data_IF_884155057078
#
_entry.id   IF_884155057078
#
_cell.length_a   1.000
_cell.length_b   1.000
_cell.length_c   1.000
_cell.angle_alpha   90.00
_cell.angle_beta   90.00
_cell.angle_gamma   90.00
#
_symmetry.space_group_name_H-M   'P 1'
#
loop_
_entity.id
_entity.type
_entity.pdbx_description
1 polymer ?
#
# COMPACT_ATOMS: atom_id res chain seq x y z
N UNK A 1 -2.69 -8.17 13.08
CA UNK A 1 -3.34 -7.75 13.72
C UNK A 1 -4.81 -7.89 12.61
N UNK A 2 -5.90 -8.22 13.64
CA UNK A 2 -7.01 -8.74 12.69
C UNK A 2 -8.22 -7.75 12.81
N UNK A 3 -8.93 -7.17 11.64
CA UNK A 3 -10.17 -6.10 11.50
C UNK A 3 -11.27 -7.13 11.20
N UNK A 4 -12.09 -7.16 11.76
CA UNK A 4 -13.23 -8.13 11.31
C UNK A 4 -14.54 -7.24 10.53
N UNK A 5 -14.57 -5.64 10.94
CA UNK A 5 -15.15 -4.98 10.61
C UNK A 5 -14.99 -4.09 9.58
N UNK A 6 -14.00 -4.34 8.44
CA UNK A 6 -13.69 -3.93 7.48
C UNK A 6 -13.20 -5.40 6.49
N UNK A 7 -13.19 -4.87 5.60
CA UNK A 7 -13.22 -5.63 3.99
C UNK A 7 -11.82 -6.46 3.69
N UNK A 8 -10.64 -5.67 4.36
CA UNK A 8 -9.33 -6.05 4.78
C UNK A 8 -9.00 -6.38 6.51
N UNK A 9 -9.16 -8.06 5.85
CA UNK A 9 -9.17 -8.51 7.23
C UNK A 9 -7.81 -8.61 8.31
N UNK A 10 -6.84 -8.56 7.78
CA UNK A 10 -5.42 -8.81 8.47
C UNK A 10 -4.40 -7.85 7.87
N UNK A 11 -3.67 -7.11 8.38
CA UNK A 11 -2.19 -6.31 8.23
C UNK A 11 -0.94 -6.86 9.44
N UNK A 12 0.17 -7.28 9.20
CA UNK A 12 1.52 -7.24 10.18
C UNK A 12 1.18 -6.69 11.35
N UNK A 13 1.75 -7.86 12.34
CA UNK A 13 1.89 -7.69 13.61
C UNK A 13 2.92 -7.08 13.95
N UNK A 14 3.48 -5.44 14.04
CA UNK A 14 4.21 -4.79 14.22
C UNK A 14 5.37 -5.22 15.41
N UNK A 15 4.11 -5.95 16.51
CA UNK A 15 5.30 -6.43 17.41
C UNK A 15 6.30 -7.67 17.47
N UNK A 16 5.99 -8.25 16.36
CA UNK A 16 7.05 -9.06 16.07
C UNK A 16 8.33 -8.59 15.74
N UNK A 17 9.30 -9.50 16.67
CA UNK A 17 10.43 -9.19 16.01
C UNK A 17 11.65 -9.51 15.21
N UNK A 18 10.53 -10.08 14.15
CA UNK A 18 11.18 -10.35 12.78
C UNK A 18 11.34 -9.07 12.35
N UNK A 19 10.35 -7.91 12.56
CA UNK A 19 10.89 -6.79 11.72
C UNK A 19 12.47 -6.08 12.06
N UNK A 20 12.71 -6.17 13.60
CA UNK A 20 13.41 -5.57 13.74
C UNK A 20 14.98 -6.43 13.40
N UNK A 21 14.96 -7.90 13.60
CA UNK A 21 15.82 -8.57 12.83
C UNK A 21 16.04 -8.13 10.81
N UNK A 22 15.18 -7.99 10.34
CA UNK A 22 14.92 -7.60 8.76
C UNK A 22 15.88 -6.00 8.73
N UNK A 23 15.11 -5.29 9.31
CA UNK A 23 15.98 -3.85 9.49
C UNK A 23 17.62 -3.84 9.77
N UNK A 24 17.99 -4.70 10.57
CA UNK A 24 19.10 -5.02 11.38
C UNK A 24 20.37 -5.60 10.51
N UNK A 25 19.48 -6.71 9.90
CA UNK A 25 20.21 -7.86 8.95
C UNK A 25 20.84 -6.83 7.56
N UNK A 26 19.71 -6.22 7.27
CA UNK A 26 20.03 -5.89 5.47
C UNK A 26 20.31 -4.20 5.68
N UNK A 27 20.77 -3.32 7.62
CA UNK A 27 20.73 -2.06 7.28
C UNK A 27 20.26 -1.13 6.98
N UNK A 28 18.66 -1.33 7.36
CA UNK A 28 17.98 -0.44 6.12
C UNK A 28 17.73 0.74 7.20
N UNK A 29 18.22 1.10 7.85
CA UNK A 29 18.18 2.68 8.69
C UNK A 29 19.22 3.42 7.95
N UNK A 30 20.37 3.03 7.46
CA UNK A 30 21.49 3.43 6.88
C UNK A 30 20.64 4.20 5.89
N UNK A 31 19.55 4.08 5.07
CA UNK A 31 18.66 3.95 3.48
C UNK A 31 18.27 5.79 4.10
N UNK A 32 18.06 6.44 5.47
CA UNK A 32 17.24 7.40 5.21
C UNK A 32 18.57 9.00 5.15
N UNK A 33 19.74 8.72 5.46
CA UNK A 33 20.84 9.87 5.36
C UNK A 33 19.59 10.83 6.24
N UNK A 34 19.07 10.89 7.44
CA UNK A 34 18.50 11.90 8.57
C UNK A 34 17.34 12.21 7.81
N UNK A 35 16.86 11.58 6.34
CA UNK A 35 15.30 12.08 6.22
C UNK A 35 14.20 11.82 7.13
N UNK A 36 13.33 12.86 6.98
CA UNK A 36 11.91 12.96 7.99
C UNK A 36 10.78 12.95 7.10
N UNK A 37 10.78 13.61 6.14
CA UNK A 37 9.24 13.18 5.61
C UNK A 37 8.91 11.73 5.34
N UNK A 38 7.67 11.60 5.27
CA UNK A 38 7.50 10.22 5.38
C UNK A 38 6.85 10.00 3.78
N UNK A 39 6.77 10.16 2.79
CA UNK A 39 6.79 10.17 1.15
C UNK A 39 8.27 10.05 1.10
N UNK A 40 9.15 10.46 1.11
CA UNK A 40 10.59 10.54 0.99
C UNK A 40 11.19 9.50 1.49
N UNK A 41 11.05 8.91 2.62
CA UNK A 41 11.43 7.66 3.23
C UNK A 41 10.66 6.66 2.67
N UNK A 42 9.59 6.46 2.37
CA UNK A 42 9.04 5.29 2.00
C UNK A 42 9.38 5.62 0.03
N UNK A 43 10.31 6.29 -0.29
CA UNK A 43 10.39 6.47 -2.29
C UNK A 43 12.03 5.83 -1.78
N UNK A 44 12.98 5.75 -0.70
CA UNK A 44 14.22 5.79 -0.41
C UNK A 44 14.01 4.60 -0.16
N UNK A 45 13.51 3.79 1.07
CA UNK A 45 12.96 2.25 0.60
C UNK A 45 12.51 1.61 -0.76
N UNK A 46 11.53 2.34 -1.58
CA UNK A 46 11.04 1.63 -2.58
C UNK A 46 12.87 1.25 -3.28
N UNK A 47 13.15 2.81 -3.59
CA UNK A 47 14.45 2.68 -4.55
C UNK A 47 15.42 1.60 -4.11
N UNK A 48 15.92 1.77 -2.84
CA UNK A 48 16.67 0.85 -2.52
C UNK A 48 16.29 -0.65 -2.40
N UNK A 49 15.02 -1.02 -2.37
CA UNK A 49 14.44 -2.58 -3.06
C UNK A 49 15.28 -3.07 -4.44
N UNK A 50 14.40 -1.67 -5.20
CA UNK A 50 14.98 -2.14 -7.05
C UNK A 50 16.33 -1.72 -7.15
N UNK A 51 17.14 -1.31 -6.09
CA UNK A 51 19.24 -1.33 -6.35
C UNK A 51 19.30 -2.72 -6.07
N UNK A 52 18.41 -3.57 -5.02
CA UNK A 52 19.05 -4.85 -5.17
C UNK A 52 18.39 -5.87 -5.34
N UNK A 53 17.08 -5.97 -5.92
CA UNK A 53 16.64 -6.95 -6.83
C UNK A 53 17.09 -6.52 -7.83
N UNK A 54 16.92 -7.62 -8.89
CA UNK A 54 17.18 -7.88 -10.45
C UNK A 54 16.01 -8.25 -10.94
N UNK A 55 15.41 -7.53 -12.01
CA UNK A 55 14.35 -8.20 -12.51
C UNK A 55 14.49 -9.45 -13.81
N UNK A 56 14.08 -10.48 -13.15
CA UNK A 56 13.63 -11.43 -13.55
C UNK A 56 12.55 -12.02 -13.85
N UNK A 57 11.52 -12.72 -15.04
CA UNK A 57 10.35 -12.46 -15.19
C UNK A 57 10.34 -14.17 -15.91
N UNK A 58 11.48 -15.21 -15.81
CA UNK A 58 11.17 -16.30 -16.32
C UNK A 58 11.34 -17.09 -15.29
N UNK A 59 12.46 -16.99 -14.22
CA UNK A 59 13.08 -18.02 -13.40
C UNK A 59 13.64 -19.16 -13.72
N UNK A 60 13.90 -20.16 -13.18
CA UNK A 60 13.46 -20.48 -11.47
C UNK A 60 14.08 -19.33 -10.69
N UNK A 61 12.81 -19.57 -9.73
CA UNK A 61 13.39 -18.60 -8.49
C UNK A 61 13.80 -19.39 -6.96
N UNK A 62 14.81 -18.82 -6.37
CA UNK A 62 15.79 -19.66 -5.91
C UNK A 62 14.92 -19.40 -4.34
N UNK A 63 15.01 -20.40 -2.89
CA UNK A 63 14.76 -20.00 -2.15
C UNK A 63 13.14 -20.60 -1.60
N UNK A 64 12.44 -19.80 -0.63
CA UNK A 64 11.10 -20.30 -0.33
C UNK A 64 10.05 -19.21 -0.92
N UNK A 65 10.55 -18.43 -1.08
CA UNK A 65 9.72 -16.64 -1.94
C UNK A 65 8.61 -15.81 -0.53
N UNK A 66 9.77 -16.25 0.91
CA UNK A 66 9.86 -15.18 1.46
C UNK A 66 10.85 -14.09 1.70
N UNK A 67 10.20 -13.01 2.24
CA UNK A 67 10.54 -11.83 2.10
C UNK A 67 12.59 -11.74 2.37
N UNK A 68 12.85 -12.50 3.27
CA UNK A 68 14.21 -12.64 3.45
C UNK A 68 14.93 -13.65 2.63
N UNK A 69 14.87 -14.58 2.56
CA UNK A 69 15.10 -15.72 1.33
C UNK A 69 14.98 -14.75 -0.07
N UNK A 70 14.07 -14.47 -0.43
CA UNK A 70 14.34 -13.25 -1.50
C UNK A 70 15.39 -12.13 -1.48
N UNK A 71 15.49 -11.34 -0.79
CA UNK A 71 16.46 -10.58 -0.28
C UNK A 71 18.03 -11.17 -0.49
N UNK A 72 18.02 -12.10 0.33
CA UNK A 72 19.86 -13.13 0.40
C UNK A 72 19.47 -13.55 -0.56
N UNK A 73 19.06 -14.25 -1.73
CA UNK A 73 19.31 -14.47 -2.80
C UNK A 73 19.36 -13.61 -3.89
N UNK A 74 18.43 -11.93 -3.76
CA UNK A 74 18.87 -10.99 -4.63
C UNK A 74 20.26 -10.44 -4.04
N UNK A 75 20.61 -10.36 -2.75
CA UNK A 75 21.89 -9.85 -2.75
C UNK A 75 23.45 -11.35 -3.51
N UNK A 76 23.27 -12.23 -3.57
CA UNK A 76 23.82 -13.33 -4.16
C UNK A 76 23.73 -13.33 -5.89
N UNK A 77 22.77 -12.39 -6.31
CA UNK A 77 22.95 -11.48 -7.91
C UNK A 77 21.78 -12.25 -8.16
N UNK A 78 20.51 -13.33 -8.20
CA UNK A 78 19.35 -13.86 -8.37
C UNK A 78 18.64 -12.69 -9.09
N UNK A 79 18.04 -12.66 -10.07
CA UNK A 79 16.87 -11.81 -10.26
C UNK A 79 15.54 -12.55 -9.70
N UNK A 80 14.05 -11.55 -9.48
CA UNK A 80 13.04 -11.90 -9.13
C UNK A 80 11.72 -11.10 -9.95
N UNK A 81 10.81 -11.64 -10.12
CA UNK A 81 9.52 -11.12 -10.80
C UNK A 81 8.56 -10.35 -10.29
N UNK A 82 7.76 -9.65 -10.31
CA UNK A 82 6.78 -8.60 -9.80
C UNK A 82 6.46 -8.96 -8.49
N UNK A 83 5.96 -10.12 -8.36
CA UNK A 83 5.31 -10.48 -7.17
C UNK A 83 6.60 -10.90 -5.48
N UNK A 84 7.34 -11.72 -5.84
CA UNK A 84 8.63 -11.22 -4.61
C UNK A 84 8.89 -9.57 -4.75
N UNK A 85 9.23 -8.82 -5.79
CA UNK A 85 8.84 -7.46 -5.13
C UNK A 85 7.93 -6.48 -4.32
N UNK A 86 6.37 -7.02 -4.21
CA UNK A 86 5.71 -6.82 -3.90
C UNK A 86 5.43 -7.23 -2.39
N UNK A 87 6.08 -8.75 -2.41
CA UNK A 87 6.46 -9.33 -0.65
C UNK A 87 7.33 -8.54 -0.28
N UNK A 88 8.94 -8.49 -0.61
CA UNK A 88 9.72 -7.39 0.02
C UNK A 88 9.11 -6.14 0.18
N UNK A 89 8.22 -5.71 -0.54
CA UNK A 89 8.56 -3.89 -0.17
C UNK A 89 7.35 -4.11 1.00
N UNK A 90 5.95 -4.99 0.92
CA UNK A 90 5.09 -5.39 2.45
C UNK A 90 6.27 -5.41 3.74
N UNK A 91 7.04 -6.15 3.68
CA UNK A 91 7.75 -6.83 4.92
C UNK A 91 8.70 -5.23 5.36
N UNK A 92 9.23 -4.67 4.32
CA UNK A 92 10.66 -3.62 4.32
C UNK A 92 9.64 -2.56 4.79
N UNK A 93 8.44 -1.92 4.30
CA UNK A 93 7.27 -0.92 4.58
C UNK A 93 6.63 -0.88 6.00
N UNK A 94 6.73 -2.46 6.28
CA UNK A 94 5.79 -2.40 7.89
C UNK A 94 6.93 -2.34 8.43
N UNK A 95 8.32 -2.79 8.47
CA UNK A 95 9.26 -2.64 9.45
C UNK A 95 9.44 -1.22 9.96
N UNK A 96 9.15 0.17 8.90
CA UNK A 96 9.02 1.05 9.45
C UNK A 96 7.80 1.87 9.86
N UNK A 97 6.79 0.75 10.21
CA UNK A 97 5.34 1.12 10.91
C UNK A 97 4.38 1.69 9.48
N UNK A 98 4.62 1.58 8.41
CA UNK A 98 3.84 2.41 7.25
C UNK A 98 2.81 0.84 6.83
N UNK A 99 1.57 1.03 7.14
CA UNK A 99 0.57 0.79 6.68
C UNK A 99 0.76 0.25 5.53
N UNK A 100 0.75 -0.69 5.00
CA UNK A 100 0.83 -1.97 3.38
C UNK A 100 0.07 -2.55 3.30
N UNK A 101 -0.60 -2.21 1.70
CA UNK A 101 -1.48 -3.65 1.38
C UNK A 101 -1.11 -4.06 -0.43
N UNK A 102 -1.15 -5.72 -0.27
CA UNK A 102 -0.76 -6.20 -1.40
C UNK A 102 -1.92 -6.28 -2.53
N UNK A 103 -1.23 -6.05 -3.84
CA UNK A 103 -2.35 -5.68 -4.48
C UNK A 103 -1.84 -6.86 -6.12
N UNK A 104 -2.86 -7.26 -7.20
CA UNK A 104 -2.31 -7.39 -8.35
C UNK A 104 -3.23 -6.39 -8.73
N UNK A 105 -2.75 -6.50 -10.32
CA UNK A 105 -2.79 -5.66 -11.75
C UNK A 105 -2.75 -5.93 -12.62
N UNK A 106 -3.66 -5.17 -13.71
CA UNK A 106 -3.50 -5.94 -14.76
C UNK A 106 -3.81 -4.94 -16.30
N UNK A 107 -3.86 -5.00 -17.47
CA UNK A 107 -4.54 -4.54 -18.42
C UNK A 107 -6.22 -4.78 -18.89
N UNK A 108 -6.61 -5.66 -17.82
CA UNK A 108 -7.81 -6.26 -18.26
C UNK A 108 -7.51 -7.19 -19.79
N UNK A 109 -8.86 -7.53 -20.19
CA UNK A 109 -8.86 -8.49 -21.23
C UNK A 109 -7.69 -8.11 -22.54
N UNK A 110 -7.65 -6.62 -22.94
CA UNK A 110 -6.88 -5.87 -23.66
C UNK A 110 -5.68 -6.12 -23.57
N UNK A 111 -4.90 -6.51 -22.52
CA UNK A 111 -3.69 -6.81 -22.42
C UNK A 111 -3.47 -8.30 -22.15
N UNK A 112 -3.84 -9.60 -22.48
CA UNK A 112 -3.74 -10.72 -22.59
C UNK A 112 -3.25 -11.61 -21.54
N UNK A 113 -2.97 -12.81 -21.33
CA UNK A 113 -2.75 -13.52 -20.32
C UNK A 113 -1.47 -12.78 -19.65
N UNK A 114 -0.75 -12.37 -19.97
CA UNK A 114 0.78 -11.49 -19.41
C UNK A 114 0.73 -10.24 -19.09
N UNK A 115 -0.16 -10.02 -18.74
CA UNK A 115 -0.30 -8.52 -18.02
C UNK A 115 -0.55 -8.68 -16.74
N UNK A 116 -0.37 -9.86 -15.43
CA UNK A 116 -0.45 -9.62 -14.28
C UNK A 116 0.78 -8.76 -13.92
N UNK A 117 0.78 -7.87 -12.81
CA UNK A 117 1.45 -7.34 -12.07
C UNK A 117 1.27 -7.77 -10.53
N UNK A 118 2.27 -7.47 -9.60
CA UNK A 118 2.28 -7.80 -8.33
C UNK A 118 2.54 -6.55 -7.69
N UNK A 119 2.20 -5.28 -7.06
CA UNK A 119 2.41 -4.29 -6.21
C UNK A 119 1.83 -3.67 -5.00
N UNK A 120 1.79 -3.06 -4.42
CA UNK A 120 1.96 -2.36 -3.12
C UNK A 120 0.82 -1.25 -3.22
N UNK A 121 -0.18 -0.95 -2.59
CA UNK A 121 -0.35 0.82 -1.93
C UNK A 121 0.53 0.56 -0.84
N UNK A 122 0.25 1.53 -0.24
CA UNK A 122 1.32 2.33 1.02
C UNK A 122 -0.31 3.45 1.61
N UNK A 123 -0.12 3.93 3.08
CA UNK A 123 -1.02 4.88 3.39
C UNK A 123 0.31 5.75 3.68
N UNK A 124 -0.20 7.06 3.35
CA UNK A 124 0.47 8.02 3.54
C UNK A 124 -0.56 9.07 4.55
N UNK A 125 -0.01 9.15 5.66
CA UNK A 125 -1.02 10.14 6.92
C UNK A 125 -0.74 11.34 6.46
N UNK A 126 0.64 12.11 6.26
CA UNK A 126 0.63 13.65 5.48
C UNK A 126 -0.14 13.54 4.56
N UNK A 127 -0.73 12.96 3.76
CA UNK A 127 -1.96 12.69 2.56
C UNK A 127 -3.16 12.36 2.82
N UNK A 128 -3.20 11.93 4.12
CA UNK A 128 -4.88 11.27 4.51
C UNK A 128 -5.28 9.90 3.28
N UNK A 129 -4.77 9.50 2.33
CA UNK A 129 -4.49 8.93 1.71
C UNK A 129 -4.36 7.30 1.33
N UNK A 130 -4.65 6.50 0.64
CA UNK A 130 -3.21 5.51 -0.01
C UNK A 130 -2.34 6.11 -1.16
N UNK A 131 -1.28 5.28 -1.06
CA UNK A 131 -0.50 5.65 -2.87
C UNK A 131 0.02 4.14 -3.35
N UNK A 132 -0.45 3.87 -4.71
CA UNK A 132 0.54 2.70 -5.41
C UNK A 132 1.57 3.13 -5.55
N UNK A 133 2.61 2.26 -5.13
CA UNK A 133 4.00 1.97 -5.36
C UNK A 133 4.47 0.99 -5.83
N UNK A 134 4.93 0.80 -7.04
CA UNK A 134 5.56 0.06 -7.57
C UNK A 134 7.13 -0.17 -7.44
N UNK A 135 7.66 -1.16 -6.60
CA UNK A 135 9.33 -1.16 -6.24
C UNK A 135 9.73 -1.86 -7.38
N UNK A 136 8.89 -2.83 -8.16
CA UNK A 136 9.61 -3.42 -9.56
C UNK A 136 10.29 -2.33 -10.49
N UNK A 137 9.49 -1.85 -10.83
CA UNK A 137 9.74 -0.25 -11.84
C UNK A 137 10.47 1.06 -11.05
N UNK A 138 10.38 1.11 -9.66
CA UNK A 138 10.34 1.93 -8.87
C UNK A 138 9.89 3.17 -9.05
N UNK A 139 8.62 3.49 -9.51
CA UNK A 139 7.91 4.43 -9.84
C UNK A 139 6.32 4.45 -8.74
N UNK A 140 5.52 5.69 -9.03
CA UNK A 140 4.82 5.91 -8.21
C UNK A 140 3.90 6.53 -9.47
N UNK A 141 2.84 7.55 -9.01
CA UNK A 141 1.78 8.26 -10.12
C UNK A 141 1.81 9.08 -9.21
N UNK A 142 1.85 10.59 -10.25
CA UNK A 142 0.76 12.01 -9.51
C UNK A 142 0.49 12.59 -10.06
N UNK A 143 -0.87 13.61 -9.78
CA UNK A 143 -1.41 14.30 -10.51
C UNK A 143 -0.74 15.37 -11.23
N UNK A 144 -0.97 16.01 -12.74
CA UNK A 144 0.03 16.75 -12.74
C UNK A 144 -0.58 18.28 -12.00
N UNK A 145 -1.19 18.65 -11.60
CA UNK A 145 -1.57 19.83 -10.50
C UNK A 145 -0.73 19.83 -9.41
N UNK A 146 -0.16 20.71 -9.02
CA UNK A 146 0.80 20.63 -7.79
C UNK A 146 0.21 21.26 -6.80
N UNK A 147 0.79 20.97 -5.38
CA UNK A 147 0.45 21.95 -4.69
C UNK A 147 1.62 23.08 -4.45
N UNK A 148 0.92 23.76 -3.52
CA UNK A 148 1.30 25.23 -3.67
C UNK A 148 3.07 25.22 -3.43
N UNK A 149 3.69 24.46 -2.76
CA UNK A 149 5.22 24.04 -2.46
C UNK A 149 5.72 23.30 -3.52
N UNK A 150 4.82 23.01 -4.55
CA UNK A 150 5.42 22.12 -6.08
C UNK A 150 5.71 21.09 -5.77
N UNK A 151 5.13 19.80 -4.71
CA UNK A 151 4.71 18.77 -4.49
C UNK A 151 3.63 18.30 -5.28
N UNK A 152 3.64 17.01 -5.80
CA UNK A 152 2.51 16.44 -6.75
C UNK A 152 1.68 15.57 -5.30
N UNK A 153 0.73 14.97 -5.94
CA UNK A 153 -0.77 14.73 -5.29
C UNK A 153 -0.08 12.85 -5.63
N UNK A 154 0.78 12.28 -4.27
CA UNK A 154 0.61 10.50 -5.04
C UNK A 154 -0.69 10.46 -5.24
N UNK A 155 -1.06 9.29 -6.21
CA UNK A 155 -2.27 8.32 -6.09
C UNK A 155 -2.82 7.12 -6.32
N UNK A 156 -3.26 6.18 -5.90
CA UNK A 156 -4.35 5.43 -5.38
C UNK A 156 -4.29 4.39 -6.39
N UNK A 157 -4.37 2.98 -6.59
CA UNK A 157 -4.52 2.33 -7.75
C UNK A 157 -5.99 2.80 -8.25
N UNK A 158 -6.75 3.19 -7.58
CA UNK A 158 -8.30 3.62 -8.36
C UNK A 158 -8.27 4.93 -8.90
N UNK A 159 -7.25 5.78 -8.43
CA UNK A 159 -7.10 7.24 -8.79
C UNK A 159 -6.51 6.96 -10.26
N UNK A 160 -5.31 6.11 -10.39
CA UNK A 160 -4.94 5.80 -11.75
C UNK A 160 -5.37 5.19 -12.72
N UNK A 161 -6.67 4.13 -12.07
CA UNK A 161 -7.42 3.35 -12.84
C UNK A 161 -8.51 4.41 -13.71
N UNK A 162 -8.95 4.94 -13.30
CA UNK A 162 -9.93 5.91 -13.19
C UNK A 162 -9.63 6.89 -13.76
N UNK A 163 -8.07 7.37 -13.86
CA UNK A 163 -7.72 8.56 -14.73
C UNK A 163 -7.43 7.96 -16.66
N UNK A 164 -6.73 6.44 -16.11
CA UNK A 164 -6.59 5.84 -17.47
C UNK A 164 -8.03 5.26 -18.04
N UNK A 165 -9.29 5.15 -17.51
CA UNK A 165 -9.78 4.95 -17.96
C UNK A 165 -11.07 5.99 -18.45
N UNK A 166 -11.11 7.05 -18.48
CA UNK A 166 -12.06 8.75 -18.44
C UNK A 166 -10.72 9.38 -19.37
N UNK A 167 -9.32 9.54 -18.97
CA UNK A 167 -8.97 10.09 -19.72
C UNK A 167 -7.49 10.11 -20.57
N UNK A 168 -7.07 8.60 -20.87
CA UNK A 168 -5.96 8.00 -21.07
C UNK A 168 -4.70 8.12 -20.22
N UNK A 169 -5.15 8.51 -19.03
CA UNK A 169 -3.68 9.20 -18.06
C UNK A 169 -3.67 10.20 -18.55
N UNK A 170 -4.12 11.52 -19.28
CA UNK A 170 -3.89 12.45 -19.76
C UNK A 170 -3.17 13.80 -18.33
N UNK A 171 -4.63 13.25 -17.19
CA UNK A 171 -3.93 14.07 -15.81
C UNK A 171 -3.01 13.97 -15.30
N UNK A 172 -2.18 13.06 -15.40
CA UNK A 172 -1.29 12.57 -14.56
C UNK A 172 -0.01 12.26 -14.88
N UNK A 173 1.15 11.64 -14.06
CA UNK A 173 2.04 11.83 -14.41
C UNK A 173 3.52 10.56 -13.84
N UNK A 174 4.04 9.80 -14.37
CA UNK A 174 4.83 9.08 -13.73
C UNK A 174 6.03 9.62 -13.12
N UNK A 175 6.59 9.24 -11.61
CA UNK A 175 7.34 9.50 -11.33
C UNK A 175 8.09 8.67 -10.97
N UNK A 176 9.64 8.74 -11.12
CA UNK A 176 10.71 7.29 -11.18
C UNK A 176 11.93 7.91 -10.15
N UNK A 177 12.05 7.36 -8.91
CA UNK A 177 13.05 6.58 -8.09
C UNK A 177 12.65 7.94 -6.57
N UNK A 178 13.22 8.53 -5.87
CA UNK A 178 13.25 9.14 -4.99
C UNK A 178 13.41 10.80 -5.25
N UNK A 179 14.19 11.17 -6.29
CA UNK A 179 14.58 12.13 -6.75
C UNK A 179 13.18 13.05 -7.55
N UNK A 180 11.74 12.71 -7.39
CA UNK A 180 10.71 12.79 -7.99
C UNK A 180 11.29 13.78 -9.66
N UNK A 181 11.79 12.77 -10.44
CA UNK A 181 11.68 13.63 -12.01
C UNK A 181 10.56 12.84 -12.26
N UNK A 182 9.66 13.76 -12.91
CA UNK A 182 8.19 13.67 -13.90
C UNK A 182 9.18 13.60 -15.38
N UNK A 183 8.36 12.09 -16.00
CA UNK A 183 9.11 11.89 -17.24
C UNK A 183 8.26 13.03 -18.43
N UNK A 184 9.26 13.46 -18.90
CA UNK A 184 7.98 14.63 -20.10
C UNK A 184 8.32 14.34 -21.18
N UNK A 185 9.35 13.51 -21.64
CA UNK A 185 9.06 13.25 -22.88
C UNK A 185 8.02 12.56 -23.96
N UNK A 186 8.37 12.63 -25.06
CA UNK A 186 6.89 12.36 -25.62
C UNK A 186 6.98 11.02 -26.17
N UNK A 187 7.86 10.06 -26.06
CA UNK A 187 8.29 8.78 -25.80
C UNK A 187 7.72 8.41 -24.02
N UNK A 188 7.70 9.02 -23.10
CA UNK A 188 6.63 8.89 -22.22
C UNK A 188 5.13 9.14 -21.84
N UNK A 189 4.82 10.12 -22.90
CA UNK A 189 3.62 10.16 -23.05
C UNK A 189 2.66 9.20 -23.67
N UNK A 190 3.61 8.12 -24.67
CA UNK A 190 3.00 6.84 -25.32
C UNK A 190 2.78 6.10 -23.96
N UNK A 191 4.26 5.76 -23.54
CA UNK A 191 4.45 5.09 -22.46
C UNK A 191 3.87 4.95 -21.28
N UNK A 192 3.41 5.92 -20.75
CA UNK A 192 2.57 6.61 -19.78
C UNK A 192 1.15 5.66 -19.62
N UNK A 193 0.34 6.45 -20.91
CA UNK A 193 -0.63 5.20 -22.00
C UNK A 193 -0.42 3.90 -21.39
N UNK A 194 0.05 3.58 -21.76
CA UNK A 194 0.49 2.10 -21.85
C UNK A 194 1.04 1.56 -20.17
N UNK A 195 1.66 2.05 -19.79
CA UNK A 195 2.00 1.91 -18.14
C UNK A 195 0.53 1.79 -17.21
N UNK A 196 0.28 3.42 -17.63
CA UNK A 196 -1.14 3.31 -17.03
C UNK A 196 -2.47 2.15 -16.79
N UNK A 197 -1.95 1.47 -18.84
CA UNK A 197 -3.32 0.59 -18.44
C UNK A 197 -3.01 -0.67 -17.84
N UNK A 198 -1.63 -1.02 -17.25
CA UNK A 198 -1.25 -1.92 -16.44
C UNK A 198 -2.28 -2.15 -14.98
N UNK A 199 -2.79 -0.77 -14.63
CA UNK A 199 -3.18 -0.89 -13.27
C UNK A 199 -4.85 -0.54 -13.78
N UNK A 200 -5.61 -0.55 -14.78
CA UNK A 200 -6.72 -0.36 -15.47
C UNK A 200 -7.73 -1.84 -14.62
N UNK A 201 -7.01 -2.70 -14.40
CA UNK A 201 -8.34 -3.41 -13.28
C UNK A 201 -6.74 -4.15 -11.99
N UNK A 202 -7.47 -3.80 -10.80
CA UNK A 202 -7.02 -4.07 -9.52
C UNK A 202 -7.69 -5.13 -8.98
N UNK A 203 -6.76 -5.48 -8.27
CA UNK A 203 -7.39 -6.81 -7.24
C UNK A 203 -6.37 -6.57 -5.88
N UNK A 204 -7.23 -6.26 -5.02
CA UNK A 204 -6.45 -6.25 -3.37
C UNK A 204 -6.29 -7.74 -2.41
N UNK A 205 -5.49 -7.88 -1.88
CA UNK A 205 -5.15 -8.96 -1.48
C UNK A 205 -5.62 -8.82 0.27
N UNK A 206 -7.33 -9.43 0.86
CA UNK A 206 -8.09 -9.45 1.64
C UNK A 206 -7.43 -9.70 2.78
N UNK A 207 -5.69 -9.92 3.23
CA UNK A 207 -4.89 -10.35 4.12
C UNK A 207 -3.63 -10.11 3.60
N UNK A 208 -3.12 -9.16 4.43
CA UNK A 208 -2.33 -8.30 4.47
C UNK A 208 -0.74 -8.59 5.29
N UNK A 209 -0.79 -9.48 6.14
CA UNK A 209 -0.14 -9.86 6.97
C UNK A 209 1.25 -11.46 6.59
N UNK A 210 1.70 -11.05 5.05
CA UNK A 210 2.48 -11.75 3.99
C UNK A 210 3.89 -12.08 4.96
N UNK A 211 4.01 -11.34 5.81
CA UNK A 211 6.03 -11.40 6.10
C UNK A 211 5.95 -12.37 7.35
N UNK A 212 5.22 -12.05 8.70
CA UNK A 212 4.72 -12.78 9.86
C UNK A 212 4.21 -13.91 9.93
N UNK A 213 3.43 -14.07 8.68
CA UNK A 213 2.50 -15.54 8.78
C UNK A 213 3.26 -16.15 7.58
N UNK A 214 4.47 -16.04 6.90
CA UNK A 214 4.75 -16.88 5.93
C UNK A 214 4.55 -18.36 5.91
N UNK A 215 4.90 -19.21 5.03
CA UNK A 215 4.02 -18.68 4.08
C UNK A 215 2.42 -18.74 4.37
N UNK A 216 1.61 -17.70 3.09
CA UNK A 216 0.67 -17.84 3.00
C UNK A 216 -0.99 -18.89 2.94
N UNK A 217 -1.42 -19.41 3.51
CA UNK A 217 -2.38 -20.22 2.65
C UNK A 217 -3.71 -18.76 2.10
N UNK A 218 -3.92 -19.48 0.66
CA UNK A 218 -4.26 -18.45 -0.31
C UNK A 218 -5.25 -17.27 0.22
N UNK A 219 -5.13 -16.21 0.22
CA UNK A 219 -6.23 -15.12 0.83
C UNK A 219 -6.90 -15.06 -0.84
N UNK A 220 -8.61 -14.37 -0.11
CA UNK A 220 -9.28 -13.85 -1.08
C UNK A 220 -8.66 -12.65 -0.78
N UNK A 221 -9.17 -12.77 -2.54
CA UNK A 221 -8.74 -11.57 -3.29
C UNK A 221 -10.36 -10.41 -3.16
N UNK A 222 -10.03 -9.21 -3.73
CA UNK A 222 -11.39 -7.98 -3.79
C UNK A 222 -10.62 -7.17 -4.54
N UNK A 223 -11.94 -7.14 -5.49
CA UNK A 223 -12.14 -6.29 -6.55
C UNK A 223 -13.17 -5.53 -6.16
N UNK A 224 -12.66 -4.12 -6.85
CA UNK A 224 -13.86 -3.13 -6.98
C UNK A 224 -14.78 -3.73 -7.70
N UNK A 225 -16.36 -3.54 -7.63
CA UNK A 225 -17.26 -3.43 -8.88
C UNK A 225 -17.81 -2.02 -9.17
N UNK A 226 -17.58 -1.91 -10.05
CA UNK A 226 -18.36 -0.75 -10.65
C UNK A 226 -18.34 -0.88 -12.21
N UNK A 227 -19.43 -0.32 -13.22
CA UNK A 227 -19.41 0.03 -14.25
C UNK A 227 -18.29 -0.77 -15.33
N UNK A 228 -17.24 -0.60 -15.47
CA UNK A 228 -16.11 -0.90 -15.97
C UNK A 228 -15.75 -2.37 -15.52
N UNK A 229 -16.23 -3.21 -14.31
CA UNK A 229 -15.58 -4.65 -13.97
C UNK A 229 -16.10 -5.83 -14.92
N UNK A 230 -17.02 -5.64 -15.77
CA UNK A 230 -17.42 -6.37 -16.46
C UNK A 230 -16.48 -6.22 -18.01
N UNK A 231 -15.91 -5.24 -17.86
CA UNK A 231 -15.42 -4.78 -19.46
C UNK A 231 -14.27 -5.18 -19.58
N UNK A 232 -13.19 -5.17 -18.12
CA UNK A 232 -11.84 -5.35 -17.52
C UNK A 232 -11.18 -6.14 -17.21
N UNK A 233 -12.10 -7.64 -17.34
CA UNK A 233 -11.98 -8.42 -16.51
C UNK A 233 -9.98 -9.02 -17.06
N UNK A 234 -9.30 -9.16 -16.06
CA UNK A 234 -8.22 -9.73 -16.28
C UNK A 234 -8.37 -11.25 -16.84
N UNK A 235 -7.44 -11.42 -17.57
CA UNK A 235 -7.44 -12.91 -17.93
C UNK A 235 -5.93 -13.93 -17.45
N UNK A 236 -6.20 -14.76 -16.28
CA UNK A 236 -5.07 -15.30 -15.45
C UNK A 236 -5.18 -16.84 -16.25
N UNK A 237 -4.66 -17.47 -16.59
CA UNK A 237 -3.97 -18.61 -16.93
C UNK A 237 -4.83 -18.76 -18.48
N UNK A 238 -4.94 -17.38 -19.09
CA UNK A 238 -5.73 -17.82 -20.18
C UNK A 238 -7.08 -17.81 -20.19
N UNK A 239 -7.95 -17.71 -19.22
CA UNK A 239 -9.10 -17.66 -19.39
C UNK A 239 -9.77 -16.42 -18.57
N UNK A 240 -10.69 -16.19 -18.96
CA UNK A 240 -11.60 -14.62 -18.70
C UNK A 240 -12.01 -15.26 -17.08
N UNK A 241 -11.34 -14.76 -15.65
CA UNK A 241 -12.07 -14.79 -14.52
C UNK A 241 -13.78 -14.28 -14.51
N UNK A 242 -14.52 -14.67 -14.89
CA UNK A 242 -15.88 -14.20 -14.72
C UNK A 242 -16.11 -14.60 -13.23
N UNK A 243 -15.90 -15.60 -12.78
CA UNK A 243 -16.56 -16.08 -11.33
C UNK A 243 -15.87 -14.75 -9.85
N UNK A 244 -17.08 -13.94 -10.48
CA UNK A 244 -17.25 -13.38 -9.58
C UNK A 244 -18.02 -13.69 -8.29
N UNK A 245 -17.45 -13.48 -6.74
CA UNK A 245 -18.11 -14.24 -5.85
C UNK A 245 -17.56 -15.76 -5.28
N UNK A 246 -16.31 -16.19 -6.21
CA UNK A 246 -15.73 -17.62 -6.05
C UNK A 246 -15.00 -17.20 -4.56
N UNK A 247 -14.90 -18.58 -3.89
CA UNK A 247 -14.31 -18.61 -2.49
C UNK A 247 -12.79 -18.05 -2.20
N UNK A 248 -12.30 -17.24 -3.60
CA UNK A 248 -11.33 -16.36 -3.76
C UNK A 248 -11.33 -15.56 -4.17
N UNK A 249 -12.55 -14.68 -4.53
CA UNK A 249 -12.71 -12.92 -4.94
C UNK A 249 -14.01 -12.46 -4.81
N UNK A 250 -14.18 -11.62 -3.92
CA UNK A 250 -15.11 -10.47 -3.46
C UNK A 250 -15.35 -9.36 -4.14
N UNK A 251 -16.57 -9.21 -4.82
CA UNK A 251 -16.42 -8.03 -5.34
C UNK A 251 -17.67 -6.88 -4.19
N UNK A 252 -17.10 -5.39 -4.22
CA UNK A 252 -17.82 -4.48 -3.35
C UNK A 252 -17.33 -3.48 -4.31
N UNK A 253 -18.74 -3.13 -4.25
CA UNK A 253 -19.21 -1.50 -4.79
C UNK A 253 -19.09 -0.57 -3.78
N UNK A 254 -18.93 -0.61 -2.42
CA UNK A 254 -18.45 0.91 -2.14
C UNK A 254 -16.92 0.61 -1.82
N UNK A 255 -16.70 1.94 -2.86
CA UNK A 255 -15.43 2.53 -2.84
C UNK A 255 -14.87 2.81 -1.92
N UNK A 256 -15.37 3.30 -0.59
CA UNK A 256 -14.92 3.91 0.48
C UNK A 256 -14.33 3.05 1.79
N UNK A 257 -15.00 1.49 0.94
CA UNK A 257 -14.58 0.55 2.00
C UNK A 257 -13.08 0.01 1.34
N UNK A 258 -13.27 -0.22 -0.28
CA UNK A 258 -11.84 -0.30 -0.47
C UNK A 258 -10.99 0.62 -0.08
N UNK A 259 -11.23 2.20 -0.18
CA UNK A 259 -10.26 2.78 0.34
C UNK A 259 -10.07 3.25 1.36
N UNK A 260 -10.84 2.70 2.52
CA UNK A 260 -11.06 2.91 3.58
C UNK A 260 -9.84 3.60 4.47
N UNK A 261 -10.05 4.47 5.37
CA UNK A 261 -8.89 5.32 6.06
C UNK A 261 -8.49 4.85 7.40
N UNK A 262 -7.29 4.18 7.24
CA UNK A 262 -6.50 4.15 8.54
C UNK A 262 -5.89 4.91 9.31
N UNK A 263 -5.52 5.08 10.48
CA UNK A 263 -5.33 5.85 11.37
C UNK A 263 -6.04 6.66 12.09
N UNK A 264 -7.55 6.57 11.76
CA UNK A 264 -8.70 7.73 12.37
C UNK A 264 -8.76 7.33 13.95
N UNK A 265 -9.42 8.16 14.37
CA UNK A 265 -10.07 8.45 16.10
C UNK A 265 -11.23 9.05 16.26
N UNK A 266 -12.17 8.52 16.57
CA UNK A 266 -13.35 8.59 16.86
C UNK A 266 -13.81 8.36 18.02
N UNK A 267 -14.78 9.56 18.93
CA UNK A 267 -15.07 9.91 20.18
C UNK A 267 -16.39 9.87 20.16
N UNK A 268 -16.74 8.94 21.36
CA UNK A 268 -18.08 9.20 21.92
C UNK A 268 -17.96 10.23 23.61
N UNK A 269 -18.64 11.17 23.50
CA UNK A 269 -18.65 11.93 25.22
C UNK A 269 -20.09 11.51 25.58
N UNK A 270 -20.29 11.47 26.86
CA UNK A 270 -21.22 11.86 27.69
C UNK A 270 -20.94 12.74 28.87
N UNK A 271 -21.65 13.96 28.63
CA UNK A 271 -21.43 14.80 29.81
C UNK A 271 -22.83 14.68 31.07
N UNK A 272 -22.34 14.19 32.45
CA UNK A 272 -23.13 14.30 33.77
C UNK A 272 -22.25 15.10 34.38
N UNK A 273 -23.51 16.32 34.68
CA UNK A 273 -23.25 17.14 36.14
C UNK A 273 -21.80 18.04 35.56
N UNK A 274 -20.60 17.99 36.18
CA UNK A 274 -19.19 18.23 35.95
C UNK A 274 -18.61 17.87 35.68
N UNK A 275 -18.97 16.92 34.99
CA UNK A 275 -18.41 15.73 34.61
C UNK A 275 -18.31 14.96 33.28
N UNK A 276 -17.46 14.41 31.76
CA UNK A 276 -17.09 14.20 30.67
C UNK A 276 -16.80 12.93 30.79
N UNK A 277 -17.47 11.85 30.27
CA UNK A 277 -17.22 10.38 30.37
C UNK A 277 -16.94 10.43 28.54
N UNK A 278 -15.40 9.91 28.78
CA UNK A 278 -14.98 9.85 27.02
C UNK A 278 -14.72 8.52 26.30
N UNK A 279 -15.32 7.99 25.83
CA UNK A 279 -14.69 6.72 24.97
C UNK A 279 -14.25 6.64 23.59
N UNK A 280 -12.92 6.31 23.48
CA UNK A 280 -12.46 6.55 22.10
C UNK A 280 -12.47 5.37 21.40
N UNK A 281 -12.23 5.28 19.88
CA UNK A 281 -11.95 4.14 19.38
C UNK A 281 -11.50 4.46 17.72
N UNK A 282 -10.74 3.73 17.55
CA UNK A 282 -9.29 3.95 16.55
C UNK A 282 -10.10 2.68 15.84
N UNK A 283 -9.17 2.77 14.21
CA UNK A 283 -8.73 1.86 13.47
C UNK A 283 -7.89 1.80 12.67
N UNK A 284 -6.61 2.22 13.49
CA UNK A 284 -5.18 2.69 13.65
C UNK A 284 -4.86 0.86 13.44
N UNK A 285 -3.98 0.26 12.47
CA UNK A 285 -3.45 -0.60 12.51
C UNK A 285 -2.16 -0.87 13.47
N UNK A 286 -2.43 -1.73 14.69
CA UNK A 286 -1.14 -2.26 16.03
C UNK A 286 -1.15 -0.49 16.53
N UNK A 287 -2.12 -0.07 16.89
CA UNK A 287 -2.30 0.65 18.07
C UNK A 287 -2.18 0.50 19.33
N UNK A 288 -0.97 1.39 20.12
CA UNK A 288 -0.47 0.93 20.71
C UNK A 288 -1.22 1.79 22.06
N UNK A 289 -1.47 3.17 22.19
CA UNK A 289 -1.96 3.76 23.55
C UNK A 289 -2.14 4.91 22.63
N UNK A 290 -3.59 5.33 23.44
CA UNK A 290 -4.10 6.79 23.15
C UNK A 290 -3.06 7.91 23.92
N UNK A 291 -3.55 9.34 23.52
CA UNK A 291 -2.65 10.43 24.65
C UNK A 291 -3.64 11.27 23.66
N UNK A 292 -3.85 12.16 25.11
CA UNK A 292 -4.39 13.44 25.25
C UNK A 292 -3.61 14.32 26.00
N UNK A 293 -3.88 15.63 25.47
CA UNK A 293 -3.11 17.37 25.92
C UNK A 293 -4.09 17.95 26.88
N UNK A 294 -3.90 18.37 28.27
CA UNK A 294 -5.00 18.96 28.98
C UNK A 294 -5.48 20.30 28.70
N UNK A 295 -4.17 20.50 27.80
CA UNK A 295 -3.78 22.17 27.51
C UNK A 295 -3.11 22.20 26.26
N UNK A 296 -3.32 23.25 25.05
CA UNK A 296 -2.40 23.04 23.51
C UNK A 296 -1.06 22.88 23.91
N UNK A 297 -0.95 23.83 24.52
CA UNK A 297 1.02 23.26 24.61
C UNK A 297 1.39 22.97 26.36
N UNK A 298 0.41 21.83 26.77
CA UNK A 298 0.78 20.49 27.59
C UNK A 298 1.57 19.17 26.87
N UNK A 299 2.18 18.52 27.52
CA UNK A 299 3.01 17.38 27.70
C UNK A 299 1.28 16.17 27.41
N UNK A 300 2.35 15.28 26.10
CA UNK A 300 1.06 14.18 25.66
C UNK A 300 1.33 12.95 27.09
N UNK A 301 -0.09 12.84 27.67
CA UNK A 301 -0.26 11.52 28.81
C UNK A 301 -0.85 10.56 28.13
N UNK A 302 -0.44 9.57 28.09
CA UNK A 302 -0.92 8.10 27.51
C UNK A 302 -2.76 8.41 28.26
N UNK A 303 -3.35 7.49 27.73
CA UNK A 303 -4.85 7.67 28.57
C UNK A 303 -5.40 5.89 27.53
N UNK A 304 -6.71 5.69 28.76
CA UNK A 304 -7.03 4.46 28.43
C UNK A 304 -8.17 5.17 26.84
N UNK A 305 -8.85 3.74 26.30
CA UNK A 305 -10.06 3.65 25.84
C UNK A 305 -11.31 4.76 26.05
N UNK A 306 -11.13 4.55 27.39
CA UNK A 306 -12.23 5.51 27.86
C UNK A 306 -11.72 5.75 29.32
N UNK A 307 -11.86 7.14 29.67
CA UNK A 307 -11.37 8.33 30.55
C UNK A 307 -12.58 8.84 31.00
N UNK A 308 -12.88 9.53 31.84
CA UNK A 308 -13.37 10.68 32.58
C UNK A 308 -12.49 11.95 32.90
N UNK A 309 -13.05 12.80 32.77
CA UNK A 309 -12.76 14.75 32.59
C UNK A 309 -13.44 15.13 33.19
N UNK A 310 -12.93 16.28 34.27
CA UNK A 310 -13.77 17.00 34.96
C UNK A 310 -13.99 18.53 34.12
N UNK A 311 -15.05 18.68 33.61
CA UNK A 311 -15.39 19.88 33.54
C UNK A 311 -15.37 21.50 34.66
N UNK A 312 -14.50 22.28 34.47
CA UNK A 312 -14.34 23.36 35.33
C UNK A 312 -14.88 24.35 34.95
#
# INVERSE_FOLDING_TARGET
>A
VYFPDTIFKSYEDLSSPKFNALKIKYQLDTIFHGETDELKRILLLRNWIKSVIKIDDIGPYPGDGSAESILDEALKGHGFHCGHYMVVQNAVMNAYGYVTRCLGAGPGIAGGPDGHHGINEIWLNSYHKWFLSDAKYDIHFEKNARLPDGQGIPLSALEIRDEYLKNKAALISIVKGPGKIPQTSEDLKKSKEATSQTYSWIEWNRDNNKYTNWPIDSSMMIMYDDEYSGTHTWIWDGKPHWAYNTPYMQLVADRKAIEWTPNTITSAVIIKENKAGIKLNSNTPNLKTYQMKETPGGNWKDVSDSLEVLLN
#
